data_IF_363067824783
#
_entry.id   IF_363067824783
#
_cell.length_a   1.000
_cell.length_b   1.000
_cell.length_c   1.000
_cell.angle_alpha   90.00
_cell.angle_beta   90.00
_cell.angle_gamma   90.00
#
_symmetry.space_group_name_H-M   'P 1'
#
loop_
_entity.id
_entity.type
_entity.pdbx_description
1 polymer ?
#
# COMPACT_ATOMS: atom_id res chain seq x y z
N UNK A 1 -12.24 2.41 20.55
CA UNK A 1 -13.38 1.36 20.30
C UNK A 1 -14.16 2.32 19.49
N UNK A 2 -13.97 3.66 18.60
CA UNK A 2 -14.79 4.36 17.43
C UNK A 2 -14.09 3.61 16.62
N UNK A 3 -12.85 3.62 16.13
CA UNK A 3 -12.40 2.88 15.02
C UNK A 3 -13.15 1.40 14.32
N UNK A 4 -13.47 0.44 15.62
CA UNK A 4 -13.99 -0.46 15.24
C UNK A 4 -15.68 -0.49 14.91
N UNK A 5 -16.32 0.22 15.05
CA UNK A 5 -17.45 0.71 14.71
C UNK A 5 -17.33 1.11 13.15
N UNK A 6 -16.61 2.07 12.46
CA UNK A 6 -16.05 2.48 11.41
C UNK A 6 -16.15 1.98 10.60
N UNK A 7 -14.80 0.50 11.23
CA UNK A 7 -14.41 -0.20 9.74
C UNK A 7 -15.31 -1.21 9.62
N UNK A 8 -16.26 -1.70 10.80
CA UNK A 8 -17.58 -2.70 10.53
C UNK A 8 -18.54 -2.45 9.68
N UNK A 9 -18.44 -0.75 10.09
CA UNK A 9 -19.97 -0.38 8.72
C UNK A 9 -19.45 -0.03 7.35
N UNK A 10 -17.62 0.18 6.93
CA UNK A 10 -17.65 0.01 5.76
C UNK A 10 -17.59 -1.40 4.78
N UNK A 11 -17.36 -2.55 5.82
CA UNK A 11 -17.22 -3.75 5.39
C UNK A 11 -18.58 -4.19 4.61
N UNK A 12 -19.71 -3.27 4.93
CA UNK A 12 -21.18 -3.69 4.71
C UNK A 12 -21.75 -2.33 3.48
N UNK A 13 -20.89 -1.95 3.21
CA UNK A 13 -21.51 -0.53 1.82
C UNK A 13 -20.75 -0.74 1.10
N UNK A 14 -20.40 -2.39 0.13
CA UNK A 14 -19.37 -1.75 -1.42
C UNK A 14 -20.61 -2.21 -2.43
N UNK A 15 -21.62 -1.44 -2.00
CA UNK A 15 -22.52 -1.33 -3.69
C UNK A 15 -22.26 0.33 -4.22
N UNK A 16 -21.06 0.06 -4.68
CA UNK A 16 -20.60 1.50 -5.31
C UNK A 16 -21.80 1.61 -6.40
N UNK A 17 -22.21 3.05 -5.83
CA UNK A 17 -22.81 3.96 -6.81
C UNK A 17 -21.91 4.73 -7.05
N UNK A 18 -21.00 4.61 -8.81
CA UNK A 18 -20.79 5.21 -9.21
C UNK A 18 -21.57 6.72 -9.82
N UNK A 19 -21.24 7.58 -9.05
CA UNK A 19 -21.45 8.99 -9.58
C UNK A 19 -21.73 8.76 -11.07
N UNK A 20 -22.53 9.82 -11.38
CA UNK A 20 -22.61 9.83 -13.29
C UNK A 20 -21.54 10.84 -14.17
N UNK A 21 -21.45 10.20 -15.11
CA UNK A 21 -20.29 10.87 -15.51
C UNK A 21 -20.43 12.38 -15.73
N UNK A 22 -19.77 13.35 -14.63
CA UNK A 22 -20.19 14.61 -15.24
C UNK A 22 -18.87 14.92 -16.10
N UNK A 23 -19.37 14.91 -17.18
CA UNK A 23 -18.45 15.85 -18.59
C UNK A 23 -18.24 17.32 -17.68
N UNK A 24 -16.97 17.39 -16.92
CA UNK A 24 -16.64 18.62 -16.12
C UNK A 24 -15.69 19.05 -16.75
N UNK A 25 -16.06 20.11 -18.25
CA UNK A 25 -14.91 21.12 -18.57
C UNK A 25 -13.59 21.19 -17.48
N UNK A 26 -12.04 20.42 -18.35
CA UNK A 26 -11.27 21.43 -17.91
C UNK A 26 -10.68 21.20 -16.41
N UNK A 27 -10.69 19.78 -16.03
CA UNK A 27 -10.44 19.22 -14.99
C UNK A 27 -8.71 19.05 -15.04
N UNK A 28 -7.70 19.14 -14.37
CA UNK A 28 -6.06 18.95 -14.02
C UNK A 28 -5.91 17.50 -13.98
N UNK A 29 -4.75 16.57 -14.35
CA UNK A 29 -5.08 15.03 -13.73
C UNK A 29 -5.15 14.90 -12.24
N UNK A 30 -4.85 15.82 -11.15
CA UNK A 30 -4.92 15.14 -9.64
C UNK A 30 -6.62 15.19 -9.97
N UNK A 31 -6.98 15.95 -10.18
CA UNK A 31 -8.93 15.93 -9.78
C UNK A 31 -9.53 14.64 -10.28
N UNK A 32 -9.34 14.69 -11.74
CA UNK A 32 -9.71 13.47 -12.78
C UNK A 32 -8.84 11.66 -11.67
N UNK A 33 -8.27 12.22 -11.19
CA UNK A 33 -7.44 10.32 -10.59
C UNK A 33 -8.35 10.80 -9.53
N UNK A 34 -7.87 11.69 -8.91
CA UNK A 34 -9.18 11.76 -6.80
C UNK A 34 -10.35 11.53 -7.49
N UNK A 35 -11.60 11.90 -8.11
CA UNK A 35 -12.59 12.00 -8.40
C UNK A 35 -13.08 10.21 -8.23
N UNK A 36 -12.01 10.01 -9.58
CA UNK A 36 -12.47 8.29 -10.07
C UNK A 36 -12.21 7.25 -8.98
N UNK A 37 -11.63 7.92 -7.54
CA UNK A 37 -11.24 6.94 -6.55
C UNK A 37 -11.63 7.25 -5.82
N UNK A 38 -12.48 8.05 -5.47
CA UNK A 38 -13.16 8.48 -3.97
C UNK A 38 -14.05 7.80 -4.15
N UNK A 39 -14.33 7.10 -2.92
CA UNK A 39 -15.26 6.14 -2.26
C UNK A 39 -16.32 6.88 -1.96
N UNK A 40 -16.50 8.12 -0.94
CA UNK A 40 -16.86 8.88 -0.19
C UNK A 40 -16.52 10.15 0.36
N UNK A 41 -16.78 10.85 1.27
CA UNK A 41 -16.27 11.26 1.87
C UNK A 41 -16.86 11.08 3.60
N UNK A 42 -15.85 11.43 4.58
CA UNK A 42 -15.84 10.56 5.83
C UNK A 42 -16.50 11.62 7.04
N UNK A 43 -17.43 11.13 7.90
CA UNK A 43 -17.72 12.12 9.00
C UNK A 43 -16.73 13.13 9.74
N UNK A 44 -15.38 13.25 9.57
CA UNK A 44 -14.69 13.82 9.90
C UNK A 44 -13.63 15.34 8.82
N UNK A 45 -14.79 15.09 7.45
CA UNK A 45 -14.45 16.27 6.34
C UNK A 45 -13.79 15.41 5.26
N UNK A 46 -12.64 14.54 5.94
CA UNK A 46 -11.50 13.51 4.94
C UNK A 46 -12.22 12.40 3.97
N UNK A 47 -12.07 12.69 2.58
CA UNK A 47 -12.07 11.64 1.41
C UNK A 47 -11.66 10.02 2.09
N UNK A 48 -12.25 9.13 1.57
CA UNK A 48 -11.40 8.07 1.66
C UNK A 48 -11.46 7.60 0.34
N UNK A 49 -10.21 7.77 -0.20
CA UNK A 49 -9.42 7.30 -1.40
C UNK A 49 -9.49 5.93 -1.48
N UNK A 50 -9.98 5.29 -2.37
CA UNK A 50 -9.64 3.51 -3.00
C UNK A 50 -8.11 3.35 -3.52
N UNK A 51 -7.42 2.58 -3.27
CA UNK A 51 -5.68 2.36 -3.37
C UNK A 51 -5.90 1.74 -4.76
N UNK A 52 -5.28 1.71 -5.99
CA UNK A 52 -5.22 0.79 -6.56
C UNK A 52 -4.12 -0.29 -6.43
N UNK A 53 -2.65 0.63 -6.06
CA UNK A 53 -1.60 -0.39 -5.56
C UNK A 53 -1.45 0.04 -4.12
N UNK A 54 -0.67 -0.93 -3.76
CA UNK A 54 -0.61 -0.80 -2.17
C UNK A 54 1.13 -1.85 -2.14
N UNK A 55 2.37 -0.66 -2.14
CA UNK A 55 3.79 -1.39 -1.92
C UNK A 55 4.09 -1.51 -0.65
N UNK A 56 4.60 -2.67 -0.26
CA UNK A 56 4.96 -2.69 1.50
C UNK A 56 6.49 -3.08 1.40
N UNK A 57 6.90 -2.62 2.14
CA UNK A 57 8.40 -2.96 3.02
C UNK A 57 8.46 -3.62 4.15
N UNK A 58 10.15 -4.21 4.35
CA UNK A 58 10.23 -5.05 5.71
C UNK A 58 10.55 -3.85 6.91
N UNK A 59 10.16 -2.77 6.63
CA UNK A 59 10.23 -1.73 7.68
C UNK A 59 8.91 -1.34 8.22
N UNK A 60 7.96 -0.92 7.57
CA UNK A 60 6.98 -0.22 8.21
C UNK A 60 5.76 -1.23 8.27
N UNK A 61 6.26 -2.73 7.50
CA UNK A 61 4.95 -3.19 7.40
C UNK A 61 4.61 -4.21 8.66
N UNK A 62 5.51 -4.45 9.50
CA UNK A 62 5.74 -5.57 10.20
C UNK A 62 4.79 -4.78 11.54
N UNK A 63 4.79 -3.72 12.20
CA UNK A 63 4.22 -3.28 12.76
C UNK A 63 2.79 -3.35 12.29
N UNK A 64 2.42 -3.07 11.10
CA UNK A 64 1.39 -2.66 10.46
C UNK A 64 0.31 -4.16 10.44
N UNK A 65 0.82 -5.41 9.89
CA UNK A 65 0.32 -6.65 10.16
C UNK A 65 0.38 -6.89 11.65
N UNK A 66 1.28 -6.48 12.96
CA UNK A 66 0.65 -6.42 14.50
C UNK A 66 -0.67 -6.35 14.18
N UNK A 67 -0.95 -5.27 14.41
CA UNK A 67 -2.80 -4.27 14.26
C UNK A 67 -3.34 -5.27 13.79
N UNK A 68 -3.62 -5.30 12.62
CA UNK A 68 -3.96 -6.24 11.67
C UNK A 68 -4.76 -7.42 12.74
N UNK A 69 -3.36 -8.25 12.95
CA UNK A 69 -3.84 -9.49 14.01
C UNK A 69 -4.33 -8.83 15.38
N UNK A 70 -3.88 -7.82 16.18
CA UNK A 70 -4.38 -7.39 17.26
C UNK A 70 -5.92 -7.45 17.30
N UNK A 71 -6.39 -6.66 15.90
CA UNK A 71 -8.10 -5.60 15.81
C UNK A 71 -8.80 -6.84 14.74
N UNK A 72 -7.84 -7.81 14.80
CA UNK A 72 -8.59 -9.22 14.46
C UNK A 72 -8.89 -8.76 12.77
N UNK A 73 -8.26 -7.84 11.81
CA UNK A 73 -9.15 -7.72 10.85
C UNK A 73 -8.72 -8.68 9.82
N UNK A 74 -8.72 -8.14 8.49
CA UNK A 74 -8.87 -9.41 7.23
C UNK A 74 -7.80 -8.73 6.02
N UNK A 75 -6.90 -9.10 5.89
CA UNK A 75 -6.74 -8.28 4.33
C UNK A 75 -7.21 -8.80 3.12
N UNK A 76 -8.57 -7.90 2.60
CA UNK A 76 -9.29 -8.63 1.57
C UNK A 76 -9.24 -8.45 0.23
N UNK A 77 -7.96 -7.40 -0.11
CA UNK A 77 -7.76 -7.54 -1.46
C UNK A 77 -5.77 -7.96 -1.26
N UNK A 78 -5.45 -9.14 -0.79
CA UNK A 78 -4.23 -9.57 -1.37
C UNK A 78 -3.69 -8.86 -2.58
N UNK A 79 -4.12 -9.30 -3.56
CA UNK A 79 -3.86 -9.09 -4.50
C UNK A 79 -3.29 -8.09 -5.80
N UNK A 80 -3.99 -6.70 -4.73
CA UNK A 80 -3.49 -5.17 -4.52
C UNK A 80 -2.48 -5.01 -3.79
N UNK A 81 -1.78 -6.15 -2.82
CA UNK A 81 -0.45 -5.27 -2.40
C UNK A 81 0.29 -6.77 -2.76
N UNK A 82 1.79 -5.82 -3.35
CA UNK A 82 3.17 -6.48 -3.09
C UNK A 82 4.30 -5.73 -2.73
N UNK A 83 5.10 -6.59 -1.76
CA UNK A 83 5.69 -6.61 -0.84
C UNK A 83 7.37 -6.99 -1.46
N UNK A 84 8.34 -6.13 -1.46
CA UNK A 84 9.64 -6.13 -1.54
C UNK A 84 10.60 -6.29 0.06
N UNK A 85 12.17 -6.41 -0.12
CA UNK A 85 12.48 -6.01 0.73
C UNK A 85 13.80 -4.89 -0.10
N UNK A 86 13.67 -4.13 0.76
CA UNK A 86 14.78 -3.07 -0.17
C UNK A 86 15.87 -2.31 1.16
N UNK A 87 15.45 -2.19 2.50
CA UNK A 87 15.80 -1.08 2.79
C UNK A 87 17.44 -2.12 3.69
N UNK A 88 16.87 -2.95 4.18
CA UNK A 88 17.95 -4.03 5.05
C UNK A 88 18.94 -4.85 3.96
N UNK A 89 18.89 -4.83 2.57
CA UNK A 89 19.51 -5.89 1.55
C UNK A 89 20.47 -4.93 1.24
N UNK A 90 22.16 -5.91 1.60
CA UNK A 90 23.47 -5.32 1.04
C UNK A 90 23.05 -5.15 -0.06
N UNK A 91 23.56 -3.74 -1.06
CA UNK A 91 24.46 -3.41 -1.90
C UNK A 91 25.32 -4.50 -2.82
N UNK A 92 26.03 -5.06 -2.07
CA UNK A 92 27.09 -6.26 -2.02
C UNK A 92 26.64 -7.13 -2.28
N UNK A 93 26.58 -8.18 -3.32
CA UNK A 93 25.80 -9.44 -3.92
C UNK A 93 26.12 -10.49 -2.73
N UNK A 94 27.88 -10.30 -2.33
CA UNK A 94 28.51 -11.75 -1.89
C UNK A 94 28.04 -11.73 -0.35
N UNK A 95 27.64 -10.42 0.14
CA UNK A 95 26.69 -10.05 1.17
C UNK A 95 25.32 -10.98 1.13
N UNK A 96 25.03 -10.45 0.74
CA UNK A 96 23.22 -11.27 0.17
C UNK A 96 23.22 -12.85 0.82
N UNK A 97 23.68 -12.85 0.89
CA UNK A 97 23.67 -14.75 1.36
C UNK A 97 22.89 -14.45 2.95
N UNK A 98 21.85 -15.59 2.98
CA UNK A 98 21.18 -15.58 4.15
C UNK A 98 21.52 -16.90 5.03
N UNK A 99 21.86 -16.85 6.38
CA UNK A 99 21.13 -15.79 7.21
C UNK A 99 22.17 -14.44 7.14
N UNK A 100 21.38 -12.93 6.91
CA UNK A 100 22.38 -11.63 6.77
C UNK A 100 23.14 -11.49 7.93
N UNK A 101 24.27 -11.03 7.93
CA UNK A 101 25.10 -10.82 8.67
C UNK A 101 24.69 -9.86 9.57
N UNK A 102 23.81 -8.95 9.42
CA UNK A 102 22.82 -8.30 10.52
C UNK A 102 22.12 -9.02 10.97
N UNK A 103 21.50 -9.70 12.36
CA UNK A 103 20.75 -10.50 12.96
C UNK A 103 19.47 -9.32 12.85
N UNK A 104 18.96 -8.19 13.11
CA UNK A 104 17.90 -7.16 12.57
C UNK A 104 17.41 -7.25 11.71
N UNK A 105 18.51 -6.79 10.55
CA UNK A 105 17.83 -7.02 9.41
C UNK A 105 17.20 -8.63 9.37
N UNK A 106 17.83 -10.02 9.29
CA UNK A 106 17.07 -10.78 9.11
C UNK A 106 15.84 -11.34 9.95
N UNK A 107 15.49 -10.35 10.83
CA UNK A 107 14.08 -10.51 11.61
C UNK A 107 13.73 -9.75 10.93
N UNK A 108 13.74 -8.56 10.53
CA UNK A 108 12.79 -8.25 9.50
C UNK A 108 12.62 -8.41 8.58
N UNK A 109 13.61 -9.33 7.83
CA UNK A 109 13.32 -9.85 6.42
C UNK A 109 12.11 -11.66 6.71
N UNK A 110 12.42 -12.18 8.41
CA UNK A 110 10.90 -12.96 8.42
C UNK A 110 10.17 -12.82 8.56
N UNK A 111 10.54 -11.28 9.27
CA UNK A 111 8.30 -11.15 9.50
C UNK A 111 8.28 -10.38 7.98
N UNK A 112 8.82 -10.05 7.10
CA UNK A 112 7.92 -9.93 5.73
C UNK A 112 8.05 -11.07 5.29
N UNK A 113 8.05 -11.96 5.56
CA UNK A 113 8.33 -13.18 4.44
C UNK A 113 6.83 -14.37 5.20
N UNK A 114 7.36 -14.34 6.71
CA UNK A 114 6.03 -14.91 6.85
C UNK A 114 4.47 -14.15 7.19
N UNK A 115 4.36 -12.65 7.10
CA UNK A 115 3.80 -12.28 7.05
C UNK A 115 2.80 -11.67 5.46
N UNK A 116 3.56 -12.28 4.57
CA UNK A 116 2.96 -12.39 3.15
C UNK A 116 2.54 -13.53 2.76
N UNK A 117 3.37 -14.56 3.36
CA UNK A 117 2.50 -16.21 3.25
C UNK A 117 1.81 -16.40 4.09
N UNK A 118 1.25 -15.89 5.70
CA UNK A 118 0.13 -15.74 6.49
C UNK A 118 -1.00 -15.27 5.31
N UNK A 119 -1.33 -13.38 4.96
CA UNK A 119 -1.69 -12.95 4.34
C UNK A 119 -2.26 -13.25 2.70
N UNK A 120 -1.79 -14.36 2.18
CA UNK A 120 -1.63 -14.52 0.73
C UNK A 120 -1.18 -13.31 -0.32
N UNK A 121 -0.01 -12.47 0.13
CA UNK A 121 0.22 -11.13 -0.45
C UNK A 121 1.88 -11.74 -1.26
N UNK A 122 1.79 -11.10 -2.82
CA UNK A 122 2.94 -11.42 -3.62
C UNK A 122 3.92 -10.79 -2.39
N UNK A 123 5.14 -11.58 -2.79
CA UNK A 123 6.63 -11.07 -2.29
C UNK A 123 7.37 -11.37 -3.49
N UNK A 124 8.38 -10.07 -3.86
CA UNK A 124 9.09 -10.12 -4.93
C UNK A 124 10.29 -10.17 -3.74
N UNK A 125 10.58 -11.86 -4.29
CA UNK A 125 11.85 -11.84 -2.62
C UNK A 125 13.21 -12.32 -3.59
N UNK A 126 14.55 -11.97 -3.11
CA UNK A 126 15.64 -11.86 -3.49
C UNK A 126 16.18 -13.55 -4.12
N UNK A 127 15.11 -14.13 -3.21
CA UNK A 127 15.95 -15.99 -3.63
C UNK A 127 15.15 -15.66 -4.69
N UNK A 128 14.20 -15.45 -5.44
CA UNK A 128 13.71 -15.92 -6.67
C UNK A 128 14.34 -14.73 -7.45
N UNK A 129 15.42 -13.90 -7.41
CA UNK A 129 16.03 -12.66 -8.21
C UNK A 129 14.77 -11.74 -8.56
N UNK A 130 13.76 -11.55 -7.93
CA UNK A 130 12.58 -10.39 -8.20
C UNK A 130 12.73 -8.92 -7.03
N UNK A 131 13.43 -9.44 -5.87
CA UNK A 131 14.02 -8.20 -5.29
C UNK A 131 14.59 -6.86 -6.05
N UNK A 132 13.91 -5.69 -5.41
CA UNK A 132 14.48 -4.07 -5.71
C UNK A 132 14.01 -3.18 -5.25
N UNK A 133 14.74 -2.14 -5.33
CA UNK A 133 13.98 -0.91 -4.65
C UNK A 133 12.39 -0.71 -4.95
N UNK A 134 11.52 -0.64 -3.87
CA UNK A 134 10.29 -0.71 -3.15
C UNK A 134 9.67 0.33 -5.12
N UNK A 135 10.33 1.68 -5.17
CA UNK A 135 9.61 2.33 -6.31
C UNK A 135 10.10 1.99 -7.53
N UNK A 136 11.46 1.02 -7.53
CA UNK A 136 11.66 0.71 -9.04
C UNK A 136 10.92 -0.74 -9.28
N UNK A 137 10.56 -1.82 -8.52
CA UNK A 137 9.89 -2.60 -8.65
C UNK A 137 9.02 -2.81 -8.94
N UNK A 138 8.16 -1.57 -8.55
CA UNK A 138 6.89 -1.42 -9.07
C UNK A 138 6.42 -0.63 -10.55
N UNK A 139 7.08 -0.34 -11.41
CA UNK A 139 7.19 0.34 -12.63
C UNK A 139 7.76 -0.42 -13.32
N UNK A 140 8.81 -1.46 -13.56
CA UNK A 140 9.76 -2.44 -13.86
C UNK A 140 9.04 -3.73 -14.06
N UNK A 141 8.00 -4.14 -13.31
CA UNK A 141 7.10 -4.95 -12.79
C UNK A 141 5.97 -4.32 -13.77
N UNK A 142 5.35 -3.68 -14.17
CA UNK A 142 4.11 -2.32 -14.80
C UNK A 142 3.11 -3.00 -13.76
N UNK A 143 3.58 -2.81 -12.80
CA UNK A 143 2.29 -2.39 -11.22
C UNK A 143 2.00 -1.05 -11.26
N UNK A 144 2.88 0.05 -11.80
CA UNK A 144 2.36 1.11 -11.71
C UNK A 144 2.05 1.61 -13.05
N UNK A 145 0.92 1.62 -13.03
CA UNK A 145 0.19 2.82 -14.33
C UNK A 145 -0.44 3.88 -13.91
N UNK A 146 -0.22 4.76 -15.27
CA UNK A 146 -0.88 5.77 -15.62
C UNK A 146 -3.18 6.10 -14.90
N UNK A 147 -2.88 7.24 -14.25
CA UNK A 147 -4.14 7.31 -13.42
C UNK A 147 -4.44 6.11 -12.80
N UNK A 148 -3.79 5.64 -11.75
CA UNK A 148 -3.82 4.94 -10.63
C UNK A 148 -3.70 6.14 -9.47
N UNK A 149 -4.13 5.30 -8.04
CA UNK A 149 -3.42 5.55 -6.89
C UNK A 149 -2.71 4.65 -5.91
N UNK A 150 -1.44 4.78 -5.44
CA UNK A 150 -0.63 4.00 -4.99
C UNK A 150 -0.33 5.14 -3.51
N UNK A 151 -0.29 3.81 -2.72
CA UNK A 151 0.31 4.00 -1.17
C UNK A 151 1.68 2.86 -0.72
N UNK A 152 2.37 3.49 -0.23
CA UNK A 152 3.53 2.98 0.25
C UNK A 152 4.16 3.89 1.78
N UNK A 153 4.47 2.72 2.63
CA UNK A 153 4.92 3.18 3.89
C UNK A 153 6.40 4.14 3.88
N UNK A 154 6.93 4.44 2.63
CA UNK A 154 7.93 4.97 2.39
C UNK A 154 7.78 6.27 1.94
N UNK A 155 8.65 7.49 2.52
CA UNK A 155 8.75 8.83 2.08
C UNK A 155 9.19 9.36 0.46
N UNK A 156 9.46 8.43 -0.25
CA UNK A 156 9.72 8.77 -1.55
C UNK A 156 8.59 8.07 -2.67
N UNK A 157 7.65 8.04 -1.99
CA UNK A 157 6.28 6.84 -2.66
C UNK A 157 5.82 7.91 -4.23
N UNK A 158 6.14 9.17 -3.26
CA UNK A 158 6.07 10.45 -4.73
C UNK A 158 5.96 10.34 -5.88
N UNK A 159 7.53 9.79 -6.02
CA UNK A 159 8.26 9.58 -7.56
C UNK A 159 7.25 9.03 -8.49
N UNK A 160 6.21 7.75 -8.03
CA UNK A 160 5.57 7.06 -8.73
C UNK A 160 4.69 8.22 -9.58
N UNK A 161 4.53 9.33 -8.79
CA UNK A 161 3.84 10.79 -9.94
C UNK A 161 4.36 10.89 -11.64
N UNK A 162 5.55 10.54 -11.65
CA UNK A 162 6.60 10.48 -12.89
C UNK A 162 5.84 9.62 -13.91
N UNK A 163 4.66 8.66 -13.39
CA UNK A 163 4.21 7.89 -14.48
C UNK A 163 2.54 8.32 -14.47
N UNK A 164 1.86 9.33 -13.89
CA UNK A 164 1.09 9.70 -13.92
C UNK A 164 0.23 9.12 -12.92
N UNK A 165 0.48 8.64 -11.83
CA UNK A 165 -0.50 8.39 -10.89
C UNK A 165 -0.69 9.45 -9.77
N UNK A 166 -1.52 9.32 -8.79
CA UNK A 166 -1.47 9.85 -7.08
C UNK A 166 -0.80 9.04 -6.56
N UNK A 167 0.67 8.94 -5.90
CA UNK A 167 0.95 8.45 -4.97
C UNK A 167 1.47 8.84 -3.67
N UNK A 168 1.21 8.06 -2.77
CA UNK A 168 1.09 8.55 -1.16
C UNK A 168 1.77 7.79 -0.15
N UNK A 169 3.29 8.48 0.07
CA UNK A 169 3.51 7.95 1.17
C UNK A 169 3.23 7.71 2.77
N UNK A 170 2.83 7.47 3.13
CA UNK A 170 1.85 6.97 4.59
C UNK A 170 2.76 6.33 5.55
N UNK A 171 1.65 6.33 7.06
CA UNK A 171 2.71 6.26 8.44
C UNK A 171 1.91 4.69 8.38
N UNK A 172 2.83 4.36 9.38
CA UNK A 172 2.36 3.07 9.75
C UNK A 172 1.01 2.48 10.31
N UNK A 173 0.42 3.18 10.80
CA UNK A 173 -0.62 2.84 10.96
C UNK A 173 -1.91 3.30 9.83
N UNK A 174 -1.53 3.76 8.91
CA UNK A 174 -2.41 4.03 7.41
C UNK A 174 -1.83 2.98 6.86
N UNK A 175 -0.43 1.96 6.93
CA UNK A 175 -0.46 0.94 6.62
C UNK A 175 -1.56 0.58 6.25
N UNK A 176 -1.57 -0.35 7.64
CA UNK A 176 -3.04 -0.76 8.53
C UNK A 176 -3.97 -0.64 7.94
N UNK A 177 -4.73 0.83 7.81
CA UNK A 177 -5.89 0.95 6.78
C UNK A 177 -5.78 0.19 6.01
N UNK A 178 -5.01 0.87 5.12
CA UNK A 178 -5.18 0.41 3.42
C UNK A 178 -4.84 -0.93 3.56
N UNK A 179 -4.22 -2.34 4.35
CA UNK A 179 -4.35 -3.45 4.22
C UNK A 179 -6.16 -3.90 4.58
N UNK A 180 -6.30 -3.42 5.69
CA UNK A 180 -7.80 -3.72 5.94
C UNK A 180 -8.67 -3.02 5.25
N UNK A 181 -8.54 -2.16 4.16
CA UNK A 181 -9.72 -1.15 3.32
C UNK A 181 -9.32 -1.21 2.13
N UNK A 182 -8.16 -1.49 1.78
CA UNK A 182 -7.52 -0.91 0.37
C UNK A 182 -7.96 0.42 0.31
N UNK A 183 -8.47 0.98 1.59
CA UNK A 183 -8.60 2.64 1.07
C UNK A 183 -7.93 3.77 1.72
N UNK A 184 -7.27 5.01 2.01
CA UNK A 184 -6.96 6.08 2.93
C UNK A 184 -7.58 6.83 2.81
N UNK A 185 -7.98 7.53 3.99
CA UNK A 185 -8.69 8.68 4.26
C UNK A 185 -7.52 9.68 4.58
N UNK A 186 -8.14 10.81 3.57
CA UNK A 186 -7.07 12.40 3.35
C UNK A 186 -7.81 13.63 3.15
N UNK A 187 -7.28 14.57 3.36
CA UNK A 187 -7.63 15.44 2.82
C UNK A 187 -7.80 15.98 1.16
N UNK A 188 -8.73 16.35 0.47
CA UNK A 188 -8.58 16.98 -0.74
C UNK A 188 -7.71 17.94 -0.94
N UNK A 189 -6.76 17.93 -2.22
CA UNK A 189 -5.16 19.47 -2.04
C UNK A 189 -6.12 20.54 -2.78
#
# INVERSE_FOLDING_TARGET
QPVKREIGLLQNRFIARFPPLFLSMGQNLYNKVFDRHCVGQLPSGQYQLFIGLHLIHEVTSPQAFAMIREQKLSVPFPERTFATVDHIIPTNTEERQRPLADSLAEEMFHHIEKNTEEFGINFFSPEKGEQGVVHVVGPERGLTQPGMTIACGDSHTSTHGAFGTLAFGIGTSQVADVLATQTLAMAKL
#
